data_IF_585993190555
#
_entry.id   IF_585993190555
#
_cell.length_a   1.000
_cell.length_b   1.000
_cell.length_c   1.000
_cell.angle_alpha   90.00
_cell.angle_beta   90.00
_cell.angle_gamma   90.00
#
_symmetry.space_group_name_H-M   'P 1'
#
loop_
_entity.id
_entity.type
_entity.pdbx_description
1 polymer ?
#
# COMPACT_ATOMS: atom_id res chain seq x y z
N UNK A 1 -11.82 12.48 23.73
CA UNK A 1 -11.31 11.62 23.90
C UNK A 1 -9.94 11.65 23.05
N UNK A 2 -9.98 12.48 21.73
CA UNK A 2 -8.54 12.02 21.01
C UNK A 2 -7.76 12.95 21.22
N UNK A 3 -8.15 14.69 22.03
CA UNK A 3 -7.28 15.47 23.02
C UNK A 3 -6.03 14.78 23.67
N UNK A 4 -6.54 13.62 24.60
CA UNK A 4 -5.21 13.51 25.19
C UNK A 4 -4.11 12.82 24.61
N UNK A 5 -4.07 12.22 23.62
CA UNK A 5 -3.12 12.02 22.71
C UNK A 5 -1.98 12.20 21.81
N UNK A 6 -2.31 14.20 21.97
CA UNK A 6 -1.13 15.01 21.31
C UNK A 6 0.34 14.37 21.54
N UNK A 7 0.99 14.36 20.60
CA UNK A 7 2.30 14.27 20.20
C UNK A 7 2.81 12.94 20.73
N UNK A 8 2.08 11.63 21.08
CA UNK A 8 2.01 10.47 21.37
C UNK A 8 2.11 9.78 19.94
N UNK A 9 2.71 8.38 19.78
CA UNK A 9 2.66 7.74 18.02
C UNK A 9 1.51 6.62 18.08
N UNK A 10 0.77 7.21 17.39
CA UNK A 10 -0.89 6.31 17.24
C UNK A 10 -0.60 5.02 17.11
N UNK A 11 0.92 4.56 16.09
CA UNK A 11 0.76 3.00 16.00
C UNK A 11 1.24 2.03 17.48
N UNK A 12 1.91 2.87 18.38
CA UNK A 12 1.89 2.32 20.25
C UNK A 12 1.02 2.84 21.09
N UNK A 13 -0.31 3.03 20.68
CA UNK A 13 -1.42 3.62 21.29
C UNK A 13 -2.24 1.87 21.19
N UNK A 14 -1.97 1.50 22.66
CA UNK A 14 -2.80 -0.16 22.72
C UNK A 14 -4.25 0.38 22.98
N UNK A 15 -4.73 1.19 23.38
CA UNK A 15 -5.61 1.17 23.90
C UNK A 15 -6.81 2.21 22.88
N UNK A 16 -6.69 2.71 21.48
CA UNK A 16 -7.63 3.09 20.86
C UNK A 16 -8.86 2.75 21.02
N UNK A 17 -10.12 3.33 20.52
CA UNK A 17 -11.29 2.75 20.34
C UNK A 17 -11.27 1.67 19.18
N UNK A 18 -11.83 0.55 19.33
CA UNK A 18 -12.13 -0.31 17.79
C UNK A 18 -13.05 0.84 16.78
N UNK A 19 -13.59 1.47 17.00
CA UNK A 19 -14.34 2.43 16.10
C UNK A 19 -13.91 3.29 15.07
N UNK A 20 -12.06 3.54 15.18
CA UNK A 20 -11.46 4.29 14.50
C UNK A 20 -10.45 2.77 13.48
N UNK A 21 -11.06 1.95 13.68
CA UNK A 21 -10.13 0.73 12.71
C UNK A 21 -11.59 -0.08 11.80
N UNK A 22 -10.47 0.00 10.53
CA UNK A 22 -10.55 -0.81 9.75
C UNK A 22 -10.17 -2.52 9.98
N UNK A 23 -11.11 -3.16 9.09
CA UNK A 23 -11.10 -4.58 9.50
C UNK A 23 -9.54 -5.62 8.09
N UNK A 24 -8.72 -4.56 8.31
CA UNK A 24 -7.28 -4.88 8.37
C UNK A 24 -6.02 -4.97 9.14
N UNK A 25 -5.68 -5.72 8.59
CA UNK A 25 -3.70 -5.80 9.49
C UNK A 25 -3.35 -5.01 8.22
N UNK A 26 -2.06 -4.39 8.66
CA UNK A 26 -1.20 -3.55 8.16
C UNK A 26 -0.06 -4.13 6.93
N UNK A 27 -0.56 -6.07 7.34
CA UNK A 27 0.20 -6.72 6.36
C UNK A 27 -0.43 -6.84 5.37
N UNK A 28 -2.26 -7.04 5.65
CA UNK A 28 -3.16 -7.21 4.15
C UNK A 28 -3.13 -5.78 3.56
N UNK A 29 -2.69 -4.34 4.31
CA UNK A 29 -2.98 -2.99 3.97
C UNK A 29 -1.90 -2.97 2.69
N UNK A 30 -0.59 -3.97 3.19
CA UNK A 30 0.59 -3.57 1.97
C UNK A 30 0.49 -4.10 0.96
N UNK A 31 -0.92 -5.34 0.93
CA UNK A 31 -0.94 -5.97 -0.23
C UNK A 31 -2.08 -5.36 -1.08
N UNK A 32 -2.73 -4.29 -0.65
CA UNK A 32 -3.68 -3.80 -1.47
C UNK A 32 -2.90 -3.21 -2.78
N UNK A 33 -1.53 -2.79 -2.68
CA UNK A 33 -0.41 -2.19 -4.03
C UNK A 33 -0.67 -3.32 -5.02
N UNK A 34 -1.08 -4.64 -4.68
CA UNK A 34 -1.24 -5.25 -5.75
C UNK A 34 -2.06 -5.38 -7.05
N UNK A 35 -3.51 -4.42 -6.67
CA UNK A 35 -4.41 -4.28 -7.21
C UNK A 35 -3.90 -3.54 -8.70
N UNK A 36 -2.65 -2.60 -8.49
CA UNK A 36 -2.35 -1.94 -9.65
C UNK A 36 -1.39 -2.34 -10.65
N UNK A 37 -0.71 -3.57 -10.02
CA UNK A 37 0.41 -4.21 -10.30
C UNK A 37 0.34 -4.67 -12.12
N UNK A 38 -0.08 -4.54 -12.30
CA UNK A 38 -0.44 -4.90 -13.84
C UNK A 38 -0.13 -3.85 -14.83
N UNK A 39 0.12 -2.45 -14.57
CA UNK A 39 1.21 -1.39 -14.47
C UNK A 39 2.97 -1.63 -14.52
N UNK A 40 3.45 -2.48 -13.89
CA UNK A 40 4.76 -3.25 -13.77
C UNK A 40 4.60 -3.97 -14.97
N UNK A 41 3.69 -4.98 -14.95
CA UNK A 41 3.28 -5.88 -16.35
C UNK A 41 3.54 -5.19 -17.78
N UNK A 42 2.84 -4.18 -17.45
CA UNK A 42 2.90 -3.23 -18.69
C UNK A 42 4.39 -2.30 -18.98
N UNK A 43 4.90 -2.20 -17.91
CA UNK A 43 6.13 -1.58 -17.97
C UNK A 43 7.26 -2.95 -18.67
N UNK A 44 7.39 -4.06 -17.69
CA UNK A 44 8.24 -4.96 -18.66
C UNK A 44 7.78 -5.24 -20.21
N UNK A 45 7.10 -5.23 -20.68
CA UNK A 45 6.59 -5.43 -22.14
C UNK A 45 6.50 -4.51 -22.86
N UNK A 46 7.06 -3.39 -22.46
CA UNK A 46 6.84 -1.71 -23.46
C UNK A 46 8.62 -1.70 -23.78
N UNK A 47 8.54 -1.94 -25.06
CA UNK A 47 9.97 -1.30 -25.95
C UNK A 47 9.99 0.26 -25.73
N UNK A 48 9.52 1.16 -25.75
CA UNK A 48 9.31 2.64 -25.81
C UNK A 48 10.03 3.03 -23.94
N UNK A 49 11.41 3.16 -24.16
CA UNK A 49 11.87 3.52 -22.77
C UNK A 49 10.87 4.69 -21.89
N UNK A 50 10.46 5.90 -22.22
CA UNK A 50 9.46 6.51 -22.01
C UNK A 50 8.40 6.20 -21.33
N UNK A 51 7.47 5.92 -21.93
CA UNK A 51 6.30 4.51 -21.86
C UNK A 51 6.52 3.46 -20.75
N UNK A 52 8.15 2.78 -20.43
CA UNK A 52 8.26 1.82 -19.68
C UNK A 52 8.42 2.90 -18.58
N UNK A 53 8.67 4.09 -18.53
CA UNK A 53 9.12 4.85 -17.43
C UNK A 53 7.66 5.58 -16.68
N UNK A 54 6.87 5.90 -17.67
CA UNK A 54 5.59 6.38 -17.29
C UNK A 54 4.69 4.78 -16.55
N UNK A 55 4.42 4.05 -16.88
CA UNK A 55 4.06 2.66 -16.51
C UNK A 55 4.52 2.64 -15.32
N UNK A 56 5.94 2.44 -14.81
CA UNK A 56 6.38 2.37 -13.55
C UNK A 56 6.06 3.39 -12.24
N UNK A 57 5.73 5.16 -13.27
CA UNK A 57 5.74 6.01 -12.11
C UNK A 57 4.19 6.13 -12.41
N UNK A 58 3.33 5.55 -13.08
CA UNK A 58 2.05 5.44 -12.62
C UNK A 58 1.36 4.63 -11.09
N UNK A 59 2.45 3.28 -11.27
CA UNK A 59 2.48 2.77 -10.41
C UNK A 59 2.91 3.07 -9.28
N UNK A 60 3.66 4.05 -8.70
CA UNK A 60 4.50 4.69 -7.89
C UNK A 60 3.05 5.36 -7.14
N UNK A 61 2.51 6.57 -8.19
CA UNK A 61 1.53 7.58 -7.75
C UNK A 61 0.13 6.44 -7.03
N UNK A 62 0.26 5.30 -7.61
CA UNK A 62 -1.53 4.71 -7.15
C UNK A 62 -1.02 4.04 -5.60
N UNK A 63 -0.06 4.26 -4.87
CA UNK A 63 0.21 3.87 -3.53
C UNK A 63 -0.04 5.15 -2.84
N UNK A 64 0.08 6.57 -3.25
CA UNK A 64 -0.82 7.72 -2.61
C UNK A 64 -2.71 7.18 -2.28
N UNK A 65 -2.67 6.89 -3.12
CA UNK A 65 -4.47 6.16 -3.63
C UNK A 65 -4.54 5.07 -2.04
N UNK A 66 -3.90 3.97 -1.80
CA UNK A 66 -4.27 2.99 -0.99
C UNK A 66 -4.24 3.63 0.13
N UNK A 67 -3.08 4.00 0.85
CA UNK A 67 -2.61 4.96 1.69
C UNK A 67 -3.85 6.09 2.05
N UNK A 68 -4.46 6.38 1.40
CA UNK A 68 -5.11 7.58 1.70
C UNK A 68 -6.17 7.42 3.01
N UNK A 69 -7.06 6.41 2.90
CA UNK A 69 -7.78 6.19 3.82
C UNK A 69 -7.94 6.48 5.70
N UNK A 70 -8.71 6.92 6.08
CA UNK A 70 -7.99 7.25 7.47
C UNK A 70 -8.68 6.32 8.34
N UNK A 71 -9.04 5.36 7.99
CA UNK A 71 -9.21 4.15 9.16
C UNK A 71 -7.49 3.87 9.39
N UNK A 72 -7.71 3.02 10.45
CA UNK A 72 -6.50 2.53 11.39
C UNK A 72 -6.55 1.19 10.90
N UNK A 73 -5.76 0.35 10.34
CA UNK A 73 -5.18 -1.00 10.21
C UNK A 73 -5.00 -1.18 11.56
N UNK A 74 -4.99 -2.49 11.70
CA UNK A 74 -4.75 -3.20 13.27
C UNK A 74 -3.52 -3.22 12.94
N UNK A 75 -2.51 -3.16 14.08
CA UNK A 75 -1.21 -3.09 14.31
C UNK A 75 -0.99 -4.45 14.24
N UNK A 76 -0.10 -5.24 13.06
CA UNK A 76 0.09 -6.77 13.25
C UNK A 76 0.54 -7.62 14.50
N UNK A 77 0.80 -8.28 15.05
CA UNK A 77 1.17 -8.69 16.47
C UNK A 77 2.68 -9.63 15.80
N UNK A 78 4.00 -9.52 16.66
CA UNK A 78 4.92 -10.20 16.35
C UNK A 78 4.75 -11.37 15.76
N UNK A 79 5.55 -11.86 13.95
CA UNK A 79 5.18 -13.35 14.05
C UNK A 79 4.10 -13.16 13.09
N UNK A 80 3.11 -12.60 12.95
CA UNK A 80 1.59 -12.60 12.61
C UNK A 80 2.54 -12.84 10.57
N UNK A 81 1.85 -13.03 9.74
CA UNK A 81 1.95 -13.29 8.76
C UNK A 81 0.48 -12.88 7.46
N UNK A 82 0.62 -12.80 6.32
CA UNK A 82 -0.33 -12.91 5.18
C UNK A 82 0.33 -12.93 3.87
N UNK A 83 0.00 -13.59 3.45
CA UNK A 83 -0.60 -14.46 1.90
C UNK A 83 -1.57 -14.17 1.12
N UNK A 84 -1.08 -13.86 -0.31
CA UNK A 84 -1.88 -13.86 -1.34
C UNK A 84 -1.41 -14.75 -2.81
N UNK A 85 -1.83 -15.36 -3.33
CA UNK A 85 -1.13 -16.06 -4.76
C UNK A 85 -2.10 -16.65 -5.71
N UNK A 86 -3.57 -15.93 -5.30
CA UNK A 86 -4.63 -16.23 -6.70
C UNK A 86 -5.09 -14.63 -6.95
N UNK A 87 -4.11 -13.43 -7.23
CA UNK A 87 -4.26 -12.60 -7.85
C UNK A 87 -3.68 -12.06 -8.90
N UNK A 88 -4.02 -12.50 -10.09
CA UNK A 88 -3.05 -11.44 -11.28
C UNK A 88 -1.63 -12.37 -11.49
N UNK A 89 -1.53 -13.86 -10.89
CA UNK A 89 -0.12 -14.36 -11.21
C UNK A 89 0.90 -14.44 -10.32
N UNK A 90 0.24 -12.90 -9.23
CA UNK A 90 1.17 -12.59 -8.06
C UNK A 90 1.39 -13.16 -7.30
N UNK A 91 2.24 -13.86 -6.52
CA UNK A 91 2.66 -14.36 -5.01
C UNK A 91 2.80 -12.64 -4.01
N UNK A 92 2.41 -12.65 -3.33
CA UNK A 92 2.50 -11.95 -1.91
C UNK A 92 2.52 -12.34 -0.82
N UNK A 93 3.57 -12.19 -0.17
CA UNK A 93 4.45 -12.71 1.22
C UNK A 93 4.40 -11.43 2.14
N UNK A 94 3.82 -11.32 3.27
CA UNK A 94 4.26 -10.31 4.82
C UNK A 94 4.62 -10.82 5.86
N UNK A 95 4.89 -10.29 6.46
CA UNK A 95 5.57 -10.85 7.95
C UNK A 95 5.67 -9.51 8.55
N UNK A 96 5.66 -9.55 10.20
CA UNK A 96 5.71 -8.60 11.16
C UNK A 96 6.96 -9.22 11.57
N UNK A 97 7.88 -8.71 11.17
CA UNK A 97 9.43 -8.81 11.75
C UNK A 97 9.73 -8.53 12.99
N UNK A 98 9.06 -7.47 13.44
CA UNK A 98 10.00 -6.25 14.57
C UNK A 98 8.56 -5.92 15.46
N UNK A 99 8.37 -5.88 17.04
CA UNK A 99 7.40 -4.88 17.52
C UNK A 99 8.18 -3.75 18.13
N UNK A 100 9.35 -3.47 18.10
CA UNK A 100 9.56 -2.70 18.79
C UNK A 100 11.40 -2.51 18.04
N UNK A 101 11.00 -1.30 17.28
CA UNK A 101 10.19 -0.71 16.81
C UNK A 101 9.51 -1.88 15.46
N UNK A 102 8.23 -1.29 15.44
CA UNK A 102 7.00 -1.53 14.58
C UNK A 102 7.36 -2.16 13.41
N UNK A 103 7.90 -3.00 12.47
CA UNK A 103 8.07 -3.25 11.24
C UNK A 103 7.94 -4.32 10.85
N UNK A 104 6.43 -4.22 9.18
CA UNK A 104 6.77 -5.50 8.61
C UNK A 104 7.53 -5.54 7.50
N UNK A 105 7.59 -7.00 6.90
CA UNK A 105 8.23 -6.77 5.64
C UNK A 105 7.38 -8.00 4.94
N UNK A 106 7.74 -7.30 3.77
CA UNK A 106 6.53 -7.92 2.31
C UNK A 106 7.29 -8.33 1.02
N UNK A 107 7.03 -9.07 0.36
CA UNK A 107 7.87 -9.57 -0.83
C UNK A 107 6.38 -10.03 -1.96
N UNK A 108 6.85 -9.15 -3.11
CA UNK A 108 5.73 -10.17 -3.76
C UNK A 108 6.35 -10.47 -5.49
N UNK A 109 5.97 -10.91 -5.86
CA UNK A 109 6.28 -11.41 -7.45
C UNK A 109 5.33 -12.07 -8.12
N UNK A 110 5.86 -11.94 -9.77
CA UNK A 110 5.29 -12.64 -10.53
C UNK A 110 6.26 -12.47 -11.69
N UNK A 111 6.04 -13.01 -12.97
CA UNK A 111 6.52 -13.37 -14.17
C UNK A 111 7.53 -12.23 -14.80
N UNK A 112 6.95 -11.29 -14.15
CA UNK A 112 7.05 -9.50 -14.87
C UNK A 112 8.22 -8.61 -13.50
N UNK A 113 7.69 -8.85 -12.69
CA UNK A 113 8.77 -8.44 -11.48
C UNK A 113 8.50 -9.31 -10.15
N UNK A 114 9.67 -8.24 -9.35
CA UNK A 114 9.94 -8.53 -7.76
C UNK A 114 10.01 -7.21 -7.24
N UNK A 115 9.20 -7.17 -6.06
CA UNK A 115 9.25 -5.88 -5.54
C UNK A 115 9.33 -6.37 -4.05
N UNK A 116 10.25 -6.00 -3.49
CA UNK A 116 10.57 -5.84 -1.64
C UNK A 116 10.54 -4.74 -1.15
N UNK A 117 9.34 -4.83 0.16
CA UNK A 117 9.07 -3.76 0.91
C UNK A 117 9.47 -4.07 2.05
N UNK A 118 9.81 -3.08 3.25
CA UNK A 118 9.87 -2.86 4.57
C UNK A 118 9.32 -1.45 5.07
N UNK A 119 7.87 -1.86 5.87
CA UNK A 119 7.35 -0.90 6.51
C UNK A 119 7.73 -0.33 7.52
N UNK A 120 8.11 0.59 8.28
CA UNK A 120 8.76 1.21 9.60
C UNK A 120 7.64 2.73 9.03
N UNK A 121 6.46 2.28 9.62
CA UNK A 121 5.70 3.70 10.35
C UNK A 121 6.20 4.35 11.68
N UNK A 122 6.14 5.20 11.53
CA UNK A 122 6.42 6.58 12.82
C UNK A 122 5.04 7.14 12.66
N UNK A 123 4.22 7.23 13.38
CA UNK A 123 3.10 8.33 13.24
C UNK A 123 3.70 9.18 14.95
N UNK A 124 2.75 10.70 14.79
CA UNK A 124 2.84 11.60 15.39
C UNK A 124 1.43 11.87 15.62
N UNK A 125 0.56 12.18 16.66
CA UNK A 125 -0.75 12.98 16.34
C UNK A 125 -0.82 14.21 16.93
N UNK A 126 -1.03 15.21 15.81
CA UNK A 126 -0.87 16.78 16.13
C UNK A 126 -2.34 17.57 15.63
N UNK A 127 -2.87 16.88 17.30
CA UNK A 127 -4.07 18.05 18.06
C UNK A 127 -5.29 17.79 16.66
N UNK A 128 -4.89 18.80 15.74
CA UNK A 128 -6.28 18.70 14.50
C UNK A 128 -5.69 17.87 12.79
N UNK A 129 -3.93 17.86 13.11
CA UNK A 129 -4.05 16.81 12.21
C UNK A 129 -2.98 15.50 12.73
N UNK A 130 -3.15 14.31 11.81
CA UNK A 130 -2.41 13.36 11.71
C UNK A 130 -1.30 13.72 10.65
N UNK A 131 0.04 14.13 10.93
CA UNK A 131 0.59 14.86 9.75
C UNK A 131 1.58 13.14 8.98
N UNK A 132 1.00 13.21 8.38
CA UNK A 132 2.39 12.09 6.96
C UNK A 132 2.83 13.81 6.63
N UNK A 133 4.11 13.33 6.14
CA UNK A 133 4.26 14.69 5.52
C UNK A 133 4.29 14.17 4.00
N UNK A 134 3.48 15.18 3.53
CA UNK A 134 4.16 15.73 1.85
C UNK A 134 3.98 17.25 2.25
N UNK A 135 4.77 18.65 1.52
CA UNK A 135 4.65 19.92 2.36
C UNK A 135 4.23 19.93 0.79
N UNK A 136 3.25 21.32 0.52
CA UNK A 136 2.14 21.74 -0.09
C UNK A 136 2.90 22.79 -1.45
N UNK A 137 2.42 22.92 -2.73
CA UNK A 137 2.11 23.15 -3.24
C UNK A 137 1.54 22.63 -5.18
N UNK A 138 0.49 22.11 -5.02
CA UNK A 138 -0.28 21.81 -5.72
C UNK A 138 -1.71 21.65 -5.46
N UNK A 139 -3.08 21.49 -6.51
CA UNK A 139 -4.64 21.70 -5.83
C UNK A 139 -4.62 19.97 -5.07
N UNK A 140 -5.28 20.28 -4.54
CA UNK A 140 -5.46 19.10 -2.90
C UNK A 140 -5.71 17.46 -3.63
N UNK A 141 -4.73 16.73 -4.10
CA UNK A 141 -4.88 15.12 -4.85
C UNK A 141 -4.08 15.56 -6.50
N UNK A 142 -3.69 16.72 -6.58
CA UNK A 142 -2.93 16.86 -8.02
C UNK A 142 -1.65 16.11 -8.15
N UNK A 143 -1.26 15.55 -9.19
CA UNK A 143 -0.06 15.30 -9.56
C UNK A 143 0.28 15.67 -10.93
N UNK A 144 1.73 16.52 -11.10
CA UNK A 144 2.12 16.99 -12.17
C UNK A 144 3.73 16.43 -12.51
N UNK A 145 3.87 15.51 -13.13
CA UNK A 145 4.94 15.19 -13.47
C UNK A 145 5.38 14.93 -15.15
N UNK A 146 6.82 15.59 -15.30
CA UNK A 146 7.32 15.40 -16.33
C UNK A 146 8.25 13.34 -16.36
N UNK A 147 8.48 12.86 -17.78
CA UNK A 147 9.76 11.88 -18.15
C UNK A 147 10.51 12.78 -19.02
N UNK A 148 11.97 12.50 -18.82
CA UNK A 148 12.59 13.36 -19.43
C UNK A 148 13.45 12.58 -20.53
N UNK A 149 14.26 12.76 -21.80
CA UNK A 149 15.21 12.71 -22.05
C UNK A 149 16.82 12.74 -21.61
N UNK A 150 17.49 12.27 -22.14
CA UNK A 150 18.83 11.84 -21.59
C UNK A 150 20.12 13.35 -21.80
N UNK A 151 18.95 14.59 -22.68
CA UNK A 151 19.72 16.20 -22.39
C UNK A 151 18.75 16.67 -21.40
N UNK A 152 17.62 15.99 -20.76
CA UNK A 152 16.81 17.02 -19.66
C UNK A 152 15.67 17.93 -20.23
N UNK A 153 15.72 17.24 -21.54
CA UNK A 153 14.26 17.97 -22.33
C UNK A 153 13.06 17.06 -21.87
N UNK A 154 11.65 17.49 -21.49
CA UNK A 154 10.38 17.00 -21.38
C UNK A 154 9.89 16.29 -22.52
N UNK A 155 9.81 15.28 -22.26
CA UNK A 155 9.21 14.15 -23.51
C UNK A 155 7.35 13.91 -23.21
N UNK A 156 7.23 13.75 -21.87
CA UNK A 156 5.78 13.14 -21.77
C UNK A 156 5.81 14.11 -20.35
N UNK A 157 4.45 14.53 -20.39
CA UNK A 157 3.40 14.73 -19.03
C UNK A 157 2.48 13.67 -18.37
N UNK A 158 3.26 13.65 -17.17
CA UNK A 158 2.03 12.63 -16.02
C UNK A 158 1.31 13.80 -15.50
N UNK A 159 -0.09 13.62 -15.50
CA UNK A 159 -0.91 14.86 -14.96
C UNK A 159 -2.29 14.39 -14.44
N UNK A 160 -2.66 14.53 -13.46
CA UNK A 160 -4.06 13.95 -13.26
C UNK A 160 -4.72 13.99 -11.39
N UNK A 161 -4.82 13.36 -10.97
CA UNK A 161 -5.51 13.50 -9.62
C UNK A 161 -5.44 11.82 -8.75
N UNK A 162 -4.29 11.90 -8.15
CA UNK A 162 -4.12 10.28 -7.19
C UNK A 162 -5.82 10.08 -6.76
N UNK A 163 -6.36 10.96 -6.48
CA UNK A 163 -7.43 10.18 -5.41
C UNK A 163 -9.06 9.35 -6.04
N UNK A 164 -8.14 10.22 -7.93
CA UNK A 164 -9.59 9.75 -8.79
C UNK A 164 -8.85 9.17 -9.80
N UNK A 165 -8.10 9.30 -10.30
CA UNK A 165 -7.86 8.90 -11.89
C UNK A 165 -6.26 9.71 -12.29
N UNK A 166 -4.88 8.69 -12.61
CA UNK A 166 -4.02 9.65 -12.66
C UNK A 166 -3.79 9.29 -14.44
N UNK A 167 -4.13 10.79 -15.04
CA UNK A 167 -4.23 10.54 -16.43
C UNK A 167 -2.94 10.36 -17.01
N UNK A 168 -2.69 10.47 -18.19
CA UNK A 168 -1.67 11.13 -18.99
C UNK A 168 -1.23 11.77 -20.22
N UNK A 169 -1.26 13.26 -19.92
CA UNK A 169 -1.06 14.18 -21.40
C UNK A 169 0.56 13.45 -22.13
N UNK A 170 0.33 13.03 -22.90
CA UNK A 170 1.57 12.83 -23.71
C UNK A 170 1.80 14.23 -24.36
N UNK A 171 2.49 15.37 -24.16
CA UNK A 171 3.56 16.36 -24.62
C UNK A 171 3.76 16.57 -25.62
N UNK A 172 4.30 15.42 -26.21
CA UNK A 172 5.18 15.67 -27.08
C UNK A 172 4.76 14.74 -28.51
N UNK A 173 3.67 13.58 -28.34
CA UNK A 173 3.60 12.86 -29.43
C UNK A 173 1.78 13.10 -29.34
N UNK A 174 1.18 14.03 -29.77
CA UNK A 174 0.28 14.42 -30.75
C UNK A 174 -0.84 14.55 -30.15
N UNK A 175 -1.24 15.58 -29.28
CA UNK A 175 -2.55 16.06 -28.82
C UNK A 175 -3.85 15.30 -28.46
N UNK A 176 -3.11 14.17 -27.31
CA UNK A 176 -4.24 12.90 -27.42
C UNK A 176 -3.87 12.50 -26.05
N UNK A 177 -4.70 12.62 -24.77
CA UNK A 177 -5.11 12.54 -23.11
C UNK A 177 -4.95 10.80 -23.66
N UNK A 178 -4.38 9.97 -22.98
CA UNK A 178 -4.32 8.86 -23.12
C UNK A 178 -4.86 8.53 -21.20
N UNK A 179 -5.29 7.45 -20.83
CA UNK A 179 -5.63 7.22 -19.29
C UNK A 179 -4.90 6.13 -19.36
N UNK A 180 -3.68 6.15 -18.14
CA UNK A 180 -2.95 4.97 -18.01
C UNK A 180 -3.26 3.98 -16.62
N UNK A 181 -3.65 4.84 -15.76
CA UNK A 181 -4.28 4.55 -14.69
C UNK A 181 -5.68 5.31 -14.25
N UNK A 182 -6.78 4.50 -13.89
CA UNK A 182 -7.58 4.71 -12.93
C UNK A 182 -8.29 4.19 -11.28
N UNK A 183 -8.27 4.98 -10.60
CA UNK A 183 -8.82 4.03 -9.53
C UNK A 183 -9.89 2.81 -9.47
N UNK A 184 -9.72 2.21 -8.79
CA UNK A 184 -10.67 0.84 -9.14
C UNK A 184 -12.61 0.96 -8.09
N UNK A 185 -13.39 0.55 -8.99
CA UNK A 185 -14.46 0.78 -8.18
C UNK A 185 -14.82 0.51 -6.84
N UNK A 186 -15.39 1.21 -6.14
CA UNK A 186 -15.83 1.14 -4.64
C UNK A 186 -17.20 0.76 -4.52
N UNK A 187 -17.67 -0.27 -4.00
CA UNK A 187 -19.12 -1.01 -3.72
C UNK A 187 -19.70 0.58 -3.11
N UNK A 188 -21.08 0.01 -3.89
CA UNK A 188 -21.86 1.17 -3.21
C UNK A 188 -22.20 1.19 -1.95
N UNK A 189 -22.26 2.36 -0.48
CA UNK A 189 -22.60 2.50 0.87
C UNK A 189 -21.47 1.39 1.55
N UNK A 190 -19.75 1.18 0.80
CA UNK A 190 -19.46 0.59 1.46
C UNK A 190 -18.78 1.29 2.71
N UNK A 191 -18.49 0.36 4.03
CA UNK A 191 -17.90 1.13 5.64
C UNK A 191 -16.75 1.77 5.41
N UNK A 192 -16.05 1.20 4.82
CA UNK A 192 -14.49 1.36 4.67
C UNK A 192 -13.77 2.28 3.49
N UNK A 193 -14.79 2.60 2.37
CA UNK A 193 -14.12 2.52 1.42
C UNK A 193 -13.66 1.55 0.64
N UNK A 194 -13.38 0.72 0.58
CA UNK A 194 -12.90 -0.68 -0.13
C UNK A 194 -13.57 -0.80 -1.66
N UNK A 195 -12.16 -0.55 -2.42
CA UNK A 195 -12.52 -1.57 -3.63
C UNK A 195 -12.91 -3.13 -3.38
N UNK A 196 -13.32 -3.00 -4.69
CA UNK A 196 -13.73 -4.89 -4.90
C UNK A 196 -12.28 -5.89 -4.02
N UNK A 197 -11.33 -5.03 -4.69
CA UNK A 197 -9.91 -6.05 -4.46
C UNK A 197 -9.48 -6.11 -3.13
N UNK A 198 -9.90 -5.27 -2.25
CA UNK A 198 -9.67 -5.06 -0.55
C UNK A 198 -11.10 -5.99 0.17
N UNK A 199 -11.95 -6.43 -0.71
CA UNK A 199 -13.13 -7.51 0.05
C UNK A 199 -12.33 -8.77 -0.45
N UNK A 200 -11.94 -8.78 -1.42
CA UNK A 200 -10.93 -9.58 -1.75
C UNK A 200 -10.09 -10.61 -1.05
N UNK A 201 -9.09 -9.28 -0.50
CA UNK A 201 -8.07 -9.02 0.42
C UNK A 201 -8.43 -9.59 1.74
N UNK A 202 -10.09 -9.31 2.31
CA UNK A 202 -10.37 -9.50 3.30
C UNK A 202 -11.29 -11.10 3.26
N UNK A 203 -11.39 -10.86 2.33
CA UNK A 203 -11.95 -12.54 1.94
C UNK A 203 -10.71 -13.88 1.82
N UNK A 204 -11.19 -15.19 1.63
CA UNK A 204 -10.34 -16.31 1.57
C UNK A 204 -9.23 -16.36 -0.04
N UNK A 205 -10.75 -15.65 -0.97
CA UNK A 205 -10.18 -15.80 -2.30
C UNK A 205 -9.02 -15.93 -2.98
N UNK A 206 -8.34 -15.00 -2.22
CA UNK A 206 -6.63 -15.02 -2.48
C UNK A 206 -5.73 -15.94 -1.84
N UNK A 207 -6.46 -16.74 -1.11
CA UNK A 207 -5.50 -17.72 -0.08
C UNK A 207 -4.94 -18.50 -0.64
N UNK A 208 -3.63 -19.35 -0.44
CA UNK A 208 -3.10 -20.48 -0.43
C UNK A 208 -4.18 -21.39 0.07
N UNK A 209 -4.03 -22.80 -0.99
CA UNK A 209 -4.84 -23.61 -0.55
C UNK A 209 -4.80 -24.21 1.19
N UNK A 210 -3.66 -23.99 1.71
CA UNK A 210 -3.67 -24.02 3.64
C UNK A 210 -2.85 -22.72 3.25
N UNK A 211 -3.63 -22.59 4.91
CA UNK A 211 -2.95 -21.16 5.71
C UNK A 211 -2.07 -21.57 6.98
N UNK A 212 -1.38 -21.03 7.05
CA UNK A 212 -0.57 -20.83 8.06
C UNK A 212 -1.61 -20.50 9.61
N UNK A 213 -1.35 -20.68 10.98
CA UNK A 213 -1.74 -20.32 12.11
C UNK A 213 -1.66 -19.18 12.23
N UNK A 214 -0.48 -18.17 11.69
CA UNK A 214 -0.01 -17.03 11.95
C UNK A 214 -0.83 -15.99 11.02
N UNK A 215 -1.56 -16.60 9.99
CA UNK A 215 -2.55 -15.72 9.24
C UNK A 215 -3.11 -14.76 9.53
N UNK A 216 -3.27 -13.57 9.14
CA UNK A 216 -3.95 -12.42 9.41
C UNK A 216 -5.64 -12.11 9.46
N UNK A 217 -5.79 -13.40 8.36
CA UNK A 217 -7.26 -13.85 8.28
C UNK A 217 -8.17 -14.50 9.63
N UNK A 218 -6.99 -14.85 10.08
CA UNK A 218 -7.35 -16.13 11.01
C UNK A 218 -7.57 -15.03 12.60
N UNK A 219 -6.74 -13.90 12.76
CA UNK A 219 -6.97 -12.75 13.51
C UNK A 219 -8.32 -12.36 14.22
N UNK A 220 -8.85 -13.25 15.35
CA UNK A 220 -10.09 -12.88 15.89
C UNK A 220 -10.60 -11.17 16.48
N UNK A 221 -9.66 -10.60 16.59
CA UNK A 221 -9.97 -9.03 16.95
C UNK A 221 -10.17 -8.58 15.62
N UNK A 222 -9.68 -9.24 14.83
CA UNK A 222 -9.97 -8.21 13.14
C UNK A 222 -11.42 -8.36 12.55
N UNK A 223 -11.25 -9.64 12.51
CA UNK A 223 -12.94 -10.74 12.33
C UNK A 223 -13.82 -10.25 12.97
N UNK A 224 -13.94 -9.86 13.78
CA UNK A 224 -14.55 -9.41 14.47
C UNK A 224 -15.09 -8.12 14.24
N UNK A 225 -14.56 -7.05 13.84
CA UNK A 225 -14.27 -5.49 13.35
C UNK A 225 -15.42 -5.71 11.76
N UNK A 226 -14.64 -7.11 11.04
CA UNK A 226 -15.15 -7.42 9.82
C UNK A 226 -17.22 -7.83 10.35
N UNK A 227 -17.55 -8.72 10.95
CA UNK A 227 -18.86 -8.82 11.29
C UNK A 227 -19.34 -8.26 12.19
N UNK A 228 -19.00 -6.60 12.00
CA UNK A 228 -19.81 -5.49 12.57
C UNK A 228 -19.84 -5.54 14.58
N UNK A 229 -19.22 -6.57 15.51
CA UNK A 229 -19.20 -6.49 16.36
C UNK A 229 -18.04 -5.66 17.08
N UNK A 230 -18.22 -4.62 17.28
CA UNK A 230 -16.85 -3.84 18.06
C UNK A 230 -16.71 -4.19 19.47
N UNK A 231 -17.37 -4.79 20.07
CA UNK A 231 -17.13 -4.83 21.73
C UNK A 231 -16.23 -6.41 21.32
N UNK A 232 -16.59 -7.23 21.02
CA UNK A 232 -16.01 -8.68 20.94
C UNK A 232 -14.38 -8.46 20.19
N UNK A 233 -14.71 -7.53 19.65
CA UNK A 233 -12.90 -7.20 18.82
C UNK A 233 -12.72 -6.30 19.66
N UNK A 234 -12.55 -5.19 20.76
CA UNK A 234 -12.09 -4.73 21.69
C UNK A 234 -11.42 -5.33 23.06
N UNK A 235 -12.30 -6.39 23.18
CA UNK A 235 -11.85 -7.86 24.07
C UNK A 235 -11.10 -8.88 23.57
N UNK A 236 -11.04 -8.98 22.78
CA UNK A 236 -10.12 -9.71 21.86
C UNK A 236 -8.53 -9.06 21.76
N UNK A 237 -8.71 -7.92 21.36
CA UNK A 237 -7.45 -6.99 21.07
C UNK A 237 -6.77 -6.74 22.41
N UNK A 238 -7.42 -6.54 23.16
CA UNK A 238 -6.20 -6.50 24.53
C UNK A 238 -6.06 -7.85 25.12
N UNK A 239 -6.19 -9.17 24.67
CA UNK A 239 -6.23 -10.37 25.00
C UNK A 239 -4.41 -10.72 23.69
N UNK A 240 -4.54 -10.56 22.22
CA UNK A 240 -3.84 -10.81 21.31
C UNK A 240 -2.13 -10.08 21.55
N UNK A 241 -2.21 -8.90 22.76
CA UNK A 241 -1.13 -8.47 22.83
C UNK A 241 -0.31 -9.03 24.02
N UNK A 242 -1.02 -10.01 24.29
CA UNK A 242 -0.11 -10.44 25.81
C UNK A 242 0.82 -11.38 25.39
N UNK A 243 0.31 -11.95 24.09
CA UNK A 243 1.39 -13.51 23.21
C UNK A 243 2.57 -13.32 22.09
N UNK A 244 3.55 -12.62 22.45
CA UNK A 244 4.79 -12.53 21.81
C UNK A 244 5.68 -14.14 21.31
N UNK A 245 5.48 -14.44 20.41
CA UNK A 245 6.45 -15.67 19.65
C UNK A 245 7.79 -15.21 19.49
N UNK A 246 8.61 -16.31 19.49
CA UNK A 246 10.12 -16.09 18.69
C UNK A 246 9.83 -15.59 17.39
N UNK A 247 10.82 -14.82 16.84
CA UNK A 247 10.38 -14.53 15.22
C UNK A 247 11.62 -15.45 15.11
N UNK A 248 10.93 -16.14 13.73
CA UNK A 248 11.37 -16.47 12.77
C UNK A 248 12.28 -15.64 11.84
N UNK A 249 13.49 -15.79 11.05
CA UNK A 249 14.00 -14.72 10.56
C UNK A 249 13.96 -14.54 9.33
N UNK A 250 13.39 -13.84 8.63
CA UNK A 250 12.72 -13.41 6.98
C UNK A 250 14.33 -12.67 6.83
N UNK A 251 14.85 -12.73 5.49
CA UNK A 251 16.29 -12.24 5.30
C UNK A 251 16.04 -12.35 3.17
N UNK A 252 15.31 -11.00 2.81
CA UNK A 252 14.77 -10.66 1.28
C UNK A 252 16.39 -10.12 1.15
N UNK A 253 16.93 -10.52 0.30
CA UNK A 253 18.55 -9.94 -0.26
C UNK A 253 17.74 -9.63 -1.47
N UNK A 254 18.55 -8.72 -1.99
CA UNK A 254 17.48 -7.59 -3.27
C UNK A 254 17.93 -8.53 -4.41
N UNK A 255 16.66 -8.93 -5.12
CA UNK A 255 16.52 -9.64 -6.29
C UNK A 255 15.64 -8.67 -7.28
N UNK A 256 16.40 -8.28 -7.89
CA UNK A 256 16.23 -6.86 -9.31
C UNK A 256 16.48 -7.41 -10.31
N UNK A 257 15.32 -8.52 -10.64
CA UNK A 257 15.69 -9.10 -12.52
C UNK A 257 16.03 -7.85 -13.34
N UNK A 258 17.07 -7.04 -13.71
CA UNK A 258 16.91 -6.27 -14.61
C UNK A 258 17.47 -6.55 -15.68
N UNK A 259 16.42 -6.66 -16.64
CA UNK A 259 16.95 -6.81 -18.34
C UNK A 259 16.99 -5.60 -19.06
N UNK A 260 17.05 -4.42 -18.50
CA UNK A 260 17.62 -2.91 -19.25
C UNK A 260 18.41 -2.44 -18.98
N UNK A 261 19.28 -2.13 -19.41
CA UNK A 261 20.39 -1.12 -19.00
C UNK A 261 20.25 0.28 -18.59
N UNK A 262 21.13 0.73 -17.30
CA UNK A 262 20.21 1.46 -16.14
C UNK A 262 20.22 2.97 -17.45
N UNK A 263 19.55 3.51 -17.84
CA UNK A 263 18.99 5.33 -18.05
C UNK A 263 19.07 5.55 -16.34
N UNK A 264 19.92 6.67 -16.10
CA UNK A 264 19.47 6.85 -14.95
C UNK A 264 18.47 7.52 -14.40
N UNK A 265 17.71 7.11 -14.12
CA UNK A 265 16.44 7.68 -13.52
C UNK A 265 16.12 8.51 -12.06
N UNK A 266 16.29 9.94 -12.49
CA UNK A 266 16.29 10.75 -11.14
C UNK A 266 15.01 11.33 -11.47
N UNK A 267 14.38 9.96 -10.24
CA UNK A 267 12.76 10.74 -10.15
C UNK A 267 12.73 11.74 -8.57
N UNK A 268 12.97 13.02 -9.31
CA UNK A 268 13.32 14.02 -8.18
C UNK A 268 11.63 13.92 -7.99
N UNK A 269 11.08 13.06 -6.80
CA UNK A 269 10.16 13.72 -6.39
C UNK A 269 10.67 14.99 -5.29
N UNK A 270 10.86 15.77 -5.99
CA UNK A 270 11.16 17.34 -5.29
C UNK A 270 10.22 17.52 -4.02
N UNK A 271 10.75 17.54 -2.36
CA UNK A 271 10.15 17.80 -1.00
C UNK A 271 9.99 19.18 -1.79
N UNK A 272 9.39 19.98 -1.86
CA UNK A 272 8.51 21.37 -1.99
C UNK A 272 7.01 21.80 -1.47
#
# INVERSE_FOLDING_TARGET
>A
MIKNYIGTDVTSLVTLPVTIFESMTMLQKMAELREYSHLLDKADKCEDPYMWLVYASSWAVSVYYVYQRTWKPFNPILGETYEMVNHGGIIFLSKQVSHHPPMSAGHAENEHFTYNITLKLKTKFLKNSLDVYPLRRAGLYEVDGYVYNAVEEPEILITGKWNEQCNINLVIWKESLIQVWHVADIPKDDKFDYIYFMHKLNSFDTDPRKLLPSNSHLRPDRYAVEMGNTTKSGAKKSKSFTISFTPLAFCFRNIVKHHHPTTNTHIILTDI
#
